data_IF_623657283264
#
_entry.id   IF_623657283264
#
_cell.length_a   1.000
_cell.length_b   1.000
_cell.length_c   1.000
_cell.angle_alpha   90.00
_cell.angle_beta   90.00
_cell.angle_gamma   90.00
#
_symmetry.space_group_name_H-M   'P 1'
#
loop_
_entity.id
_entity.type
_entity.pdbx_description
1 polymer ?
#
# COMPACT_ATOMS: atom_id res chain seq x y z
N UNK A 1 -12.33 -5.93 -11.04
CA UNK A 1 -11.84 -4.63 -10.83
C UNK A 1 -10.87 -4.23 -10.69
N UNK A 2 -10.17 -3.17 -11.49
CA UNK A 2 -9.02 -2.78 -11.62
C UNK A 2 -8.18 -2.91 -10.04
N UNK A 3 -6.86 -3.24 -10.07
CA UNK A 3 -6.40 -3.16 -8.65
C UNK A 3 -6.52 -2.01 -8.15
N UNK A 4 -6.38 -1.45 -7.26
CA UNK A 4 -6.33 -0.88 -6.15
C UNK A 4 -4.72 0.32 -6.73
N UNK A 5 -3.86 -0.79 -6.74
CA UNK A 5 -2.78 -0.37 -6.98
C UNK A 5 -2.69 0.21 -8.51
N UNK A 6 -3.00 -0.35 -9.73
CA UNK A 6 -3.43 0.48 -10.79
C UNK A 6 -4.36 1.87 -10.68
N UNK A 7 -5.26 1.83 -9.91
CA UNK A 7 -6.29 2.70 -9.75
C UNK A 7 -4.98 4.36 -9.24
N UNK A 8 -4.48 3.65 -8.40
CA UNK A 8 -3.44 4.58 -7.54
C UNK A 8 -2.18 5.25 -8.72
N UNK A 9 -1.70 4.07 -8.90
CA UNK A 9 -0.69 4.44 -10.25
C UNK A 9 -1.25 5.30 -11.29
N UNK A 10 -2.67 5.48 -11.63
CA UNK A 10 -3.31 6.40 -13.10
C UNK A 10 -3.44 7.90 -12.10
N UNK A 11 -3.71 7.78 -10.62
CA UNK A 11 -3.80 8.74 -9.85
C UNK A 11 -2.77 9.56 -9.96
N UNK A 12 -1.27 9.14 -9.53
CA UNK A 12 -0.28 9.74 -9.17
C UNK A 12 0.20 10.28 -10.47
N UNK A 13 0.35 9.36 -11.66
CA UNK A 13 0.52 9.50 -13.46
C UNK A 13 -0.74 10.74 -13.75
N UNK A 14 -1.85 10.94 -13.31
CA UNK A 14 -2.10 12.04 -13.99
C UNK A 14 -2.41 13.45 -13.15
N UNK A 15 -1.54 13.45 -11.77
CA UNK A 15 -1.11 14.29 -11.78
C UNK A 15 0.46 15.56 -12.66
N UNK A 16 0.74 14.90 -13.08
CA UNK A 16 1.98 15.07 -13.99
C UNK A 16 1.61 15.26 -15.83
N UNK A 17 0.21 15.03 -15.89
CA UNK A 17 -0.50 14.92 -17.07
C UNK A 17 -0.45 16.48 -17.47
N UNK A 18 0.02 16.52 -19.52
CA UNK A 18 -0.34 17.68 -19.53
C UNK A 18 0.78 18.69 -19.23
N UNK A 19 1.64 18.51 -18.84
CA UNK A 19 2.75 19.88 -17.96
C UNK A 19 2.24 20.56 -17.14
N UNK A 20 1.81 19.94 -16.44
CA UNK A 20 1.03 20.09 -14.92
C UNK A 20 2.38 19.58 -13.62
N UNK A 21 2.35 20.55 -13.00
CA UNK A 21 3.23 20.87 -11.41
C UNK A 21 2.83 20.40 -10.63
N UNK A 22 2.23 19.01 -9.90
CA UNK A 22 1.58 19.05 -8.56
C UNK A 22 2.03 19.95 -7.61
N UNK A 23 1.03 20.18 -6.28
CA UNK A 23 1.88 20.65 -5.47
C UNK A 23 2.13 19.54 -4.92
N UNK A 24 3.83 20.01 -3.80
CA UNK A 24 3.95 18.73 -3.28
C UNK A 24 2.99 17.76 -1.94
N UNK A 25 2.42 18.53 -1.78
CA UNK A 25 1.20 17.88 -0.39
C UNK A 25 0.74 17.06 -1.53
N UNK A 26 -0.36 17.27 -2.65
CA UNK A 26 -1.27 16.65 -3.42
C UNK A 26 -0.11 15.08 -4.15
N UNK A 27 1.07 15.22 -4.65
CA UNK A 27 2.19 14.60 -5.16
C UNK A 27 2.12 13.63 -3.47
N UNK A 28 2.84 13.75 -2.45
CA UNK A 28 2.91 13.37 -1.39
C UNK A 28 1.93 12.08 -0.68
N UNK A 29 1.05 12.56 -0.60
CA UNK A 29 -0.44 12.22 -0.65
C UNK A 29 -0.97 11.24 -1.99
N UNK A 30 -0.75 11.27 -2.84
CA UNK A 30 -0.71 10.18 -3.77
C UNK A 30 0.23 9.34 -3.89
N UNK A 31 1.38 9.60 -3.25
CA UNK A 31 2.74 8.33 -3.32
C UNK A 31 2.19 7.78 -2.23
N UNK A 32 2.09 8.39 -0.92
CA UNK A 32 1.51 7.19 0.11
C UNK A 32 0.22 6.19 -0.31
N UNK A 33 -0.86 6.74 -0.79
CA UNK A 33 -2.02 6.17 -0.99
C UNK A 33 -1.40 5.01 -2.26
N UNK A 34 -0.40 5.09 -3.29
CA UNK A 34 -0.15 4.09 -3.95
C UNK A 34 0.62 3.02 -2.73
N UNK A 35 1.59 3.42 -1.93
CA UNK A 35 2.58 2.76 -1.10
C UNK A 35 1.75 1.82 -0.11
N UNK A 36 -0.14 2.21 0.23
CA UNK A 36 -0.64 1.48 0.99
C UNK A 36 -1.33 0.49 -0.31
N UNK A 37 -1.43 1.06 -1.29
CA UNK A 37 -2.27 -0.12 -2.25
C UNK A 37 -1.22 -1.48 -2.36
N UNK A 38 -0.14 -1.11 -2.29
CA UNK A 38 1.20 -2.16 -3.06
C UNK A 38 1.09 -2.96 -1.44
N UNK A 39 1.01 -2.24 -0.35
CA UNK A 39 1.19 -3.11 0.68
C UNK A 39 0.04 -4.08 1.13
N UNK A 40 -1.21 -3.34 1.15
CA UNK A 40 -2.05 -4.48 0.89
C UNK A 40 -2.25 -5.15 -0.06
N UNK A 41 -1.85 -5.52 -1.25
CA UNK A 41 -2.29 -6.49 -2.42
C UNK A 41 -0.99 -7.37 -2.13
N UNK A 42 -0.08 -7.13 -1.80
CA UNK A 42 0.64 -7.85 -1.18
C UNK A 42 0.62 -8.75 0.02
N UNK A 43 -0.03 -8.23 1.13
CA UNK A 43 -0.32 -9.00 2.14
C UNK A 43 -1.21 -10.20 1.77
N UNK A 44 -2.41 -9.06 0.96
CA UNK A 44 -3.64 -10.30 0.40
C UNK A 44 -3.49 -11.35 -0.53
N UNK A 45 -2.30 -11.14 -1.10
CA UNK A 45 -1.77 -12.44 -1.90
C UNK A 45 -0.94 -13.42 -1.42
N UNK A 46 0.02 -12.86 -0.18
CA UNK A 46 0.58 -13.58 1.12
C UNK A 46 -0.78 -14.41 2.01
N UNK A 47 -1.81 -14.21 1.99
CA UNK A 47 -2.64 -14.64 3.09
C UNK A 47 -3.55 -15.99 2.12
N UNK A 48 -3.63 -15.23 0.39
CA UNK A 48 -4.51 -16.02 -0.39
C UNK A 48 -4.08 -17.39 -0.34
N UNK A 49 -2.26 -16.98 -0.71
CA UNK A 49 -0.97 -18.35 -0.69
C UNK A 49 -1.04 -18.98 0.21
N UNK A 50 -1.41 -18.72 1.74
CA UNK A 50 -0.52 -19.37 2.76
C UNK A 50 -2.04 -20.65 3.26
N UNK A 51 -2.07 -21.47 3.45
CA UNK A 51 -2.49 -22.54 4.45
C UNK A 51 -3.43 -21.83 5.74
N UNK A 52 -4.53 -22.08 5.78
CA UNK A 52 -5.55 -21.68 6.99
C UNK A 52 -4.50 -21.58 8.25
N UNK A 53 -4.32 -20.00 8.62
CA UNK A 53 -3.90 -19.62 9.47
C UNK A 53 -4.49 -19.36 11.28
N UNK A 54 -3.85 -19.45 12.15
CA UNK A 54 -4.26 -20.26 13.64
C UNK A 54 -4.56 -18.77 14.03
N UNK A 55 -5.76 -18.33 14.90
CA UNK A 55 -5.34 -17.05 15.01
C UNK A 55 -4.64 -16.40 16.32
N UNK A 56 -3.80 -17.01 16.56
CA UNK A 56 -2.11 -16.68 17.22
C UNK A 56 -1.61 -16.22 15.97
N UNK A 57 -1.46 -16.74 14.92
CA UNK A 57 -0.58 -16.26 13.70
C UNK A 57 -0.83 -15.12 12.95
N UNK A 58 -2.27 -14.80 12.73
CA UNK A 58 -2.81 -13.57 12.79
C UNK A 58 -2.49 -12.64 13.39
N UNK A 59 -2.97 -12.74 14.36
CA UNK A 59 -2.32 -11.58 15.72
C UNK A 59 -0.80 -11.38 15.67
N UNK A 60 0.05 -11.99 15.22
CA UNK A 60 1.57 -12.33 15.35
C UNK A 60 1.41 -11.19 14.50
N UNK A 61 1.15 -11.17 13.51
CA UNK A 61 1.34 -11.15 12.07
C UNK A 61 0.44 -9.46 12.07
N UNK A 62 -0.39 -9.04 12.46
CA UNK A 62 -1.11 -7.60 12.94
C UNK A 62 -0.17 -6.95 13.85
N UNK A 63 0.09 -7.60 14.75
CA UNK A 63 1.42 -6.82 15.31
C UNK A 63 2.70 -6.31 14.65
N UNK A 64 3.21 -7.09 13.76
CA UNK A 64 3.93 -6.43 12.99
C UNK A 64 3.62 -5.56 12.20
N UNK A 65 2.32 -5.53 11.57
CA UNK A 65 1.89 -4.47 11.14
C UNK A 65 1.78 -3.26 11.99
N UNK A 66 1.39 -3.20 13.02
CA UNK A 66 1.14 -1.88 13.88
C UNK A 66 2.27 -1.80 14.62
N UNK A 67 3.82 -2.24 14.64
CA UNK A 67 4.96 -1.65 15.57
C UNK A 67 5.46 -0.65 14.57
N UNK A 68 5.09 -0.65 13.02
CA UNK A 68 5.72 -0.12 12.18
C UNK A 68 6.76 -0.62 11.35
N UNK A 69 6.72 -1.43 10.38
CA UNK A 69 7.54 -2.14 9.75
C UNK A 69 8.85 -0.82 9.36
N UNK A 70 9.72 -0.32 10.17
CA UNK A 70 10.78 0.44 10.19
C UNK A 70 10.93 0.50 11.43
N UNK A 71 12.19 -0.38 12.26
CA UNK A 71 13.26 0.10 13.56
C UNK A 71 14.11 1.27 12.22
N UNK A 72 14.31 2.19 12.22
CA UNK A 72 14.75 3.54 12.23
C UNK A 72 15.14 4.00 13.07
N UNK A 73 16.41 3.31 13.83
CA UNK A 73 17.06 3.53 14.48
C UNK A 73 18.34 4.61 14.20
#
# INVERSE_FOLDING_TARGET
MASEVAHATCKLAGLYTYGRTPDPETEAAARRELATAKIERAIREAIAAAPPLTNEQRERIASLLASGGGNHG
#
